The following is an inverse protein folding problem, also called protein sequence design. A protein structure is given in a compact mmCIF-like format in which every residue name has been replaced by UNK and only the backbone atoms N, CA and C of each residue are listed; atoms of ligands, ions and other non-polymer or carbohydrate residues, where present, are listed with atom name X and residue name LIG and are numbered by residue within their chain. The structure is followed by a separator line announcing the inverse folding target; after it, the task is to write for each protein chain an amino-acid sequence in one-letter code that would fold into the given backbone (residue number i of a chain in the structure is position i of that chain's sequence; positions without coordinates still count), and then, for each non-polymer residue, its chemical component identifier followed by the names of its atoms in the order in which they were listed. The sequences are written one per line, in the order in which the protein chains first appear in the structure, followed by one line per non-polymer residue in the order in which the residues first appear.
data_IF_609138518565
#
_entry.id   IF_609138518565
#
_cell.length_a   1.000
_cell.length_b   1.000
_cell.length_c   1.000
_cell.angle_alpha   90.00
_cell.angle_beta   90.00
_cell.angle_gamma   90.00
#
_symmetry.space_group_name_H-M   'P 1'
#
loop_
_entity.id
_entity.type
_entity.pdbx_description
1 polymer ?
#
# COMPACT_ATOMS: atom_id res chain seq x y z
N UNK A 1 10.69 8.61 -19.34
CA UNK A 1 11.04 7.15 -19.62
C UNK A 1 10.95 6.82 -18.75
N UNK A 2 11.04 6.52 -17.71
CA UNK A 2 10.64 5.88 -16.15
C UNK A 2 9.13 5.49 -16.25
N UNK A 3 8.09 6.37 -16.43
CA UNK A 3 6.68 5.87 -15.94
C UNK A 3 6.35 5.11 -17.34
N UNK A 4 6.86 4.99 -18.51
CA UNK A 4 6.49 4.21 -19.84
C UNK A 4 6.98 2.84 -19.64
N UNK A 5 8.44 2.71 -18.82
CA UNK A 5 8.83 1.31 -18.62
C UNK A 5 8.41 0.69 -17.46
N UNK A 6 7.71 1.28 -16.03
CA UNK A 6 6.98 0.83 -14.98
C UNK A 6 5.54 0.60 -15.59
N UNK A 7 4.87 0.83 -16.45
CA UNK A 7 3.75 1.26 -17.04
C UNK A 7 3.95 -0.45 -17.76
N UNK A 8 4.66 -0.30 -18.74
CA UNK A 8 5.28 -1.96 -19.69
C UNK A 8 5.28 -2.95 -18.87
N UNK A 9 5.88 -2.84 -17.53
CA UNK A 9 6.16 -4.00 -16.57
C UNK A 9 5.18 -4.35 -16.14
N UNK A 10 4.05 -3.30 -15.51
CA UNK A 10 2.49 -3.62 -15.14
C UNK A 10 1.84 -4.28 -15.92
N UNK A 11 1.76 -4.22 -17.50
CA UNK A 11 1.02 -4.49 -18.32
C UNK A 11 1.05 -5.89 -18.48
N UNK A 12 2.22 -6.54 -17.90
CA UNK A 12 2.69 -7.75 -18.71
C UNK A 12 2.52 -8.45 -17.33
N UNK A 13 1.60 -7.90 -16.20
CA UNK A 13 1.08 -8.68 -14.68
C UNK A 13 1.93 -9.86 -14.10
N UNK A 14 1.34 -10.25 -13.76
CA UNK A 14 2.07 -11.48 -12.69
C UNK A 14 3.09 -12.56 -13.21
N UNK A 15 2.50 -12.13 -14.92
CA UNK A 15 3.73 -13.94 -15.29
C UNK A 15 5.00 -12.46 -15.85
N UNK A 16 4.91 -11.30 -15.81
CA UNK A 16 6.01 -10.48 -16.10
C UNK A 16 6.40 -10.21 -17.69
N UNK A 17 7.72 -9.55 -17.65
CA UNK A 17 8.31 -9.65 -18.81
C UNK A 17 9.58 -9.84 -18.83
N UNK A 18 10.29 -10.54 -19.90
CA UNK A 18 11.95 -10.96 -19.84
C UNK A 18 12.58 -9.11 -20.42
N UNK A 19 13.52 -9.11 -19.35
CA UNK A 19 14.13 -8.04 -19.45
C UNK A 19 14.84 -7.35 -21.10
N UNK A 20 15.02 -8.63 -21.48
CA UNK A 20 15.51 -8.54 -23.22
C UNK A 20 13.81 -8.05 -23.85
N UNK A 21 13.43 -8.41 -23.87
CA UNK A 21 12.35 -8.16 -24.42
C UNK A 21 11.27 -6.88 -24.07
N UNK A 22 11.45 -6.17 -22.90
CA UNK A 22 11.22 -4.67 -22.15
C UNK A 22 12.01 -3.94 -23.29
N UNK A 23 13.00 -4.10 -23.85
CA UNK A 23 14.17 -3.17 -23.92
C UNK A 23 13.44 -3.02 -25.74
N UNK A 24 12.95 -4.38 -26.19
CA UNK A 24 12.84 -3.78 -27.42
C UNK A 24 11.80 -3.69 -28.23
N UNK A 25 10.71 -3.82 -26.76
CA UNK A 25 9.32 -3.26 -26.69
C UNK A 25 9.22 -1.55 -26.39
N UNK A 26 10.10 -1.20 -25.93
CA UNK A 26 10.11 0.57 -25.62
C UNK A 26 11.37 1.08 -26.82
N UNK A 27 12.03 0.37 -27.43
CA UNK A 27 12.95 0.29 -28.30
C UNK A 27 13.88 1.25 -27.69
N UNK A 28 14.59 1.21 -26.58
CA UNK A 28 15.54 1.59 -25.84
C UNK A 28 16.65 0.93 -25.38
N UNK A 29 17.78 1.59 -25.41
CA UNK A 29 18.92 0.89 -25.04
C UNK A 29 18.77 -0.10 -24.04
N UNK A 30 20.29 -0.84 -23.53
CA UNK A 30 19.79 -1.85 -22.69
C UNK A 30 20.86 -1.05 -21.11
N UNK A 31 21.71 0.06 -21.37
CA UNK A 31 21.95 0.66 -20.51
C UNK A 31 21.28 1.68 -19.93
N UNK A 32 20.21 2.33 -20.76
CA UNK A 32 19.57 3.21 -20.32
C UNK A 32 17.95 2.61 -19.59
N UNK A 33 17.86 1.49 -20.04
CA UNK A 33 16.83 0.36 -19.30
C UNK A 33 16.94 -0.11 -18.11
N UNK A 34 18.38 -0.22 -18.09
CA UNK A 34 18.94 -1.01 -16.63
C UNK A 34 19.16 0.16 -15.66
N UNK A 35 19.53 1.42 -15.70
CA UNK A 35 19.40 2.51 -15.03
C UNK A 35 18.05 2.83 -14.41
N UNK A 36 17.20 3.07 -15.44
CA UNK A 36 15.74 3.22 -14.45
C UNK A 36 15.31 2.12 -13.73
N UNK A 37 15.30 0.17 -14.35
CA UNK A 37 15.18 -0.61 -13.51
C UNK A 37 15.95 -0.72 -12.28
N UNK A 38 16.84 -0.40 -12.04
CA UNK A 38 17.77 -0.52 -10.61
C UNK A 38 17.06 0.63 -9.82
N UNK A 39 16.45 1.67 -10.60
CA UNK A 39 16.06 2.73 -9.75
C UNK A 39 14.38 2.24 -9.47
N UNK A 40 13.40 1.97 -10.23
CA UNK A 40 12.49 1.11 -9.78
C UNK A 40 12.70 -0.18 -8.69
N UNK A 41 13.45 -0.77 -8.98
CA UNK A 41 14.07 -2.12 -7.80
C UNK A 41 13.99 -1.22 -6.10
N UNK A 42 14.99 -0.20 -6.47
CA UNK A 42 15.03 0.31 -4.89
C UNK A 42 14.31 1.24 -4.34
N UNK A 43 12.83 1.68 -5.25
CA UNK A 43 12.03 2.25 -5.01
C UNK A 43 11.00 0.96 -4.40
N UNK A 44 11.21 -0.19 -4.66
CA UNK A 44 9.90 -1.70 -4.17
C UNK A 44 9.18 -1.45 -5.05
N UNK A 45 9.00 -0.95 -6.33
CA UNK A 45 8.01 -1.18 -7.68
C UNK A 45 8.07 -2.08 -8.73
N UNK A 46 9.06 -2.62 -8.63
CA UNK A 46 9.56 -4.02 -9.49
C UNK A 46 10.57 -4.72 -8.73
N UNK A 47 9.78 -6.19 -9.39
CA UNK A 47 11.03 -7.56 -8.94
C UNK A 47 11.95 -7.90 -9.86
N UNK A 48 13.12 -8.63 -10.56
CA UNK A 48 13.99 -9.42 -10.96
C UNK A 48 13.86 -10.76 -10.24
N UNK A 49 13.37 -11.62 -11.28
CA UNK A 49 13.44 -13.26 -11.35
C UNK A 49 14.79 -13.53 -12.12
N UNK A 50 16.01 -14.38 -11.29
CA UNK A 50 16.64 -15.20 -12.63
C UNK A 50 16.17 -16.44 -12.87
N UNK A 51 16.08 -16.22 -14.43
CA UNK A 51 15.52 -17.35 -15.24
C UNK A 51 17.11 -18.15 -16.22
N UNK A 52 16.72 -19.27 -16.04
CA UNK A 52 17.76 -19.52 -17.46
C UNK A 52 16.55 -19.94 -18.86
N UNK A 53 17.34 -19.25 -19.84
CA UNK A 53 16.93 -19.68 -21.21
C UNK A 53 18.02 -19.58 -22.07
N UNK A 54 17.74 -20.68 -22.62
CA UNK A 54 19.12 -21.20 -23.50
C UNK A 54 19.88 -21.24 -23.07
N UNK A 55 20.52 -21.56 -21.89
CA UNK A 55 21.75 -22.00 -21.00
C UNK A 55 22.11 -21.06 -20.40
N UNK A 56 21.73 -19.64 -20.49
CA UNK A 56 22.32 -18.20 -19.93
C UNK A 56 21.07 -17.56 -18.85
N UNK A 57 21.71 -17.58 -17.97
CA UNK A 57 21.03 -16.72 -17.04
C UNK A 57 20.57 -15.42 -17.41
N UNK A 58 19.37 -15.14 -17.35
CA UNK A 58 18.37 -13.58 -17.81
C UNK A 58 17.49 -13.48 -16.76
N UNK A 59 16.44 -12.57 -16.88
CA UNK A 59 16.17 -12.24 -15.78
C UNK A 59 14.76 -12.12 -16.29
N UNK A 60 13.25 -12.03 -15.78
CA UNK A 60 11.88 -11.81 -15.55
C UNK A 60 11.66 -10.67 -14.29
N UNK A 61 10.78 -9.55 -15.26
CA UNK A 61 10.82 -8.69 -14.45
C UNK A 61 9.60 -8.31 -14.27
N UNK A 62 8.80 -8.01 -12.79
CA UNK A 62 7.48 -8.20 -12.50
C UNK A 62 7.33 -6.57 -11.79
N UNK A 63 6.05 -6.07 -11.61
CA UNK A 63 5.76 -5.04 -11.45
C UNK A 63 5.65 -5.82 -9.75
N UNK A 64 5.65 -4.96 -8.68
CA UNK A 64 5.47 -5.61 -7.12
C UNK A 64 4.03 -4.51 -7.12
N UNK A 65 3.17 -5.55 -7.08
CA UNK A 65 1.78 -5.12 -6.75
C UNK A 65 1.58 -4.50 -5.03
N UNK A 66 1.61 -2.99 -5.21
CA UNK A 66 0.96 -2.95 -3.99
C UNK A 66 -0.66 -3.17 -3.97
N UNK A 67 -1.25 -3.62 -3.74
CA UNK A 67 -2.48 -4.44 -3.99
C UNK A 67 -3.07 -3.29 -3.08
N UNK A 68 -4.16 -2.76 -4.09
CA UNK A 68 -4.67 -1.34 -3.71
C UNK A 68 -6.07 -2.91 -3.46
N UNK A 69 -5.88 -3.73 -2.76
CA UNK A 69 -6.67 -4.54 -2.69
C UNK A 69 -7.12 -3.76 -0.95
N UNK A 70 -8.14 -2.74 -0.92
CA UNK A 70 -8.39 -2.18 -0.01
C UNK A 70 -8.33 -3.62 1.54
N UNK A 71 -7.41 -2.49 2.05
CA UNK A 71 -7.28 -3.47 3.50
C UNK A 71 -8.13 -3.80 4.35
N UNK A 72 -9.01 -4.91 4.27
CA UNK A 72 -9.99 -5.36 4.83
C UNK A 72 -9.94 -5.17 6.41
N UNK A 73 -10.22 -3.98 6.93
CA UNK A 73 -10.25 -3.70 8.31
C UNK A 73 -11.00 -4.74 9.17
N UNK A 74 -10.27 -6.00 10.25
CA UNK A 74 -11.18 -7.16 10.34
C UNK A 74 -12.14 -6.19 11.44
N UNK A 75 -13.46 -6.63 11.01
CA UNK A 75 -14.53 -5.79 12.10
C UNK A 75 -14.25 -5.69 13.42
N UNK A 76 -13.51 -6.13 14.66
CA UNK A 76 -13.03 -6.54 15.28
C UNK A 76 -11.85 -4.73 15.34
N UNK A 77 -11.24 -4.90 14.68
CA UNK A 77 -10.50 -3.15 14.45
C UNK A 77 -11.73 -1.68 14.75
N UNK A 78 -13.04 -2.30 13.98
CA UNK A 78 -13.54 -1.21 14.24
C UNK A 78 -14.56 -1.23 15.49
N UNK A 79 -14.51 -2.18 16.22
CA UNK A 79 -14.97 -2.47 17.42
C UNK A 79 -14.25 -1.57 18.54
N UNK A 80 -12.64 -1.52 18.27
CA UNK A 80 -11.98 -0.42 19.41
C UNK A 80 -12.15 0.96 19.37
N UNK A 81 -13.04 1.47 20.08
CA UNK A 81 -13.06 3.01 20.25
C UNK A 81 -11.75 4.08 19.85
N UNK A 82 -10.35 3.59 20.29
CA UNK A 82 -8.99 4.25 20.08
C UNK A 82 -8.75 3.94 18.17
N UNK A 83 -9.58 3.13 17.76
CA UNK A 83 -8.56 3.24 16.15
C UNK A 83 -9.16 3.95 15.53
N UNK A 84 -10.23 4.75 15.37
CA UNK A 84 -10.60 6.12 14.90
C UNK A 84 -11.13 6.99 15.58
N UNK A 85 -10.18 7.15 17.11
CA UNK A 85 -10.69 8.25 17.95
C UNK A 85 -10.04 9.46 17.16
N UNK A 86 -10.50 10.54 17.14
CA UNK A 86 -9.80 11.19 16.46
C UNK A 86 -8.60 12.55 17.99
N UNK A 87 -8.93 12.15 18.86
CA UNK A 87 -8.35 12.75 20.33
C UNK A 87 -7.12 11.31 20.54
N UNK A 88 -6.74 10.40 19.71
CA UNK A 88 -5.92 9.21 19.60
C UNK A 88 -4.53 9.57 19.83
N UNK A 89 -3.75 11.29 19.23
CA UNK A 89 -2.10 11.61 19.36
C UNK A 89 -2.61 12.34 21.13
N UNK A 90 -3.67 12.94 21.14
CA UNK A 90 -3.53 13.59 22.88
C UNK A 90 -3.27 12.22 24.09
N UNK A 91 -3.84 11.44 23.73
CA UNK A 91 -3.80 10.63 24.66
C UNK A 91 -2.38 9.75 24.69
N UNK A 92 -1.99 9.61 23.54
CA UNK A 92 0.07 9.16 23.61
C UNK A 92 0.84 10.21 23.90
N UNK A 93 0.71 10.84 24.00
CA UNK A 93 1.43 12.59 24.57
C UNK A 93 0.60 12.87 25.98
N UNK A 94 -0.22 11.81 26.14
CA UNK A 94 -0.26 12.07 27.71
C UNK A 94 -0.99 13.02 28.33
N UNK A 95 -2.02 13.71 27.26
CA UNK A 95 -2.98 14.94 27.83
C UNK A 95 -4.59 14.63 28.43
N UNK A 96 -4.13 12.89 27.72
CA UNK A 96 -5.41 11.93 28.30
C UNK A 96 -5.19 10.60 29.03
N UNK A 97 -5.64 10.63 30.09
CA UNK A 97 -5.09 9.35 30.72
C UNK A 97 -6.22 8.38 29.64
N UNK A 98 -5.67 7.42 29.79
CA UNK A 98 -6.14 6.31 28.80
C UNK A 98 -7.17 5.56 29.97
N UNK A 99 -6.87 5.26 31.11
CA UNK A 99 -7.52 4.24 32.25
C UNK A 99 -8.80 5.92 32.76
N UNK A 100 -8.77 6.72 32.25
CA UNK A 100 -9.77 7.87 32.38
C UNK A 100 -10.22 8.14 31.81
N UNK A 101 -10.26 7.26 30.02
CA UNK A 101 -11.17 8.25 29.01
C UNK A 101 -12.34 7.39 29.20
N UNK A 102 -13.46 7.84 28.91
CA UNK A 102 -15.17 7.60 28.79
C UNK A 102 -15.33 6.34 27.70
N UNK A 103 -14.74 7.03 26.42
CA UNK A 103 -14.47 5.80 25.49
C UNK A 103 -14.19 4.55 25.85
N UNK A 104 -13.45 4.27 26.57
CA UNK A 104 -12.71 2.87 26.89
C UNK A 104 -13.54 2.16 27.76
N UNK A 105 -13.76 3.12 28.79
CA UNK A 105 -14.53 2.81 30.02
C UNK A 105 -16.08 2.34 29.77
N UNK A 106 -16.71 2.95 28.55
CA UNK A 106 -17.86 1.97 27.78
C UNK A 106 -17.79 0.92 27.38
N UNK A 107 -16.45 1.00 26.17
CA UNK A 107 -16.15 -0.20 25.72
C UNK A 107 -16.13 -1.52 26.78
N UNK A 108 -14.87 -1.17 27.63
CA UNK A 108 -14.47 -2.18 28.67
C UNK A 108 -15.78 -2.68 29.30
N UNK A 109 -16.90 -1.68 29.50
CA UNK A 109 -18.25 -2.04 30.41
C UNK A 109 -19.33 -2.83 29.58
N UNK A 110 -18.84 -2.66 27.87
CA UNK A 110 -19.96 -3.51 27.25
C UNK A 110 -21.29 -3.17 26.88
N UNK A 111 -21.22 -1.42 27.05
CA UNK A 111 -22.09 -0.28 26.80
C UNK A 111 -21.85 0.19 25.88
N UNK A 112 -22.13 -0.35 24.53
CA UNK A 112 -21.78 -0.34 23.07
C UNK A 112 -23.40 0.60 22.82
N UNK A 113 -22.91 1.62 22.66
CA UNK A 113 -24.34 2.90 21.76
C UNK A 113 -23.83 3.32 20.66
N UNK A 114 -24.34 2.62 20.08
CA UNK A 114 -23.47 3.67 18.01
C UNK A 114 -24.65 5.19 18.17
N UNK A 115 -23.48 5.65 18.37
CA UNK A 115 -23.82 7.59 17.97
C UNK A 115 -23.78 7.58 16.62
N UNK A 116 -24.40 7.31 16.08
CA UNK A 116 -25.35 8.20 15.07
C UNK A 116 -26.35 8.91 15.02
N UNK A 117 -25.80 10.14 15.69
CA UNK A 117 -26.32 11.20 15.47
C UNK A 117 -26.08 12.32 14.86
N UNK A 118 -26.25 12.47 13.67
CA UNK A 118 -26.10 13.10 12.42
C UNK A 118 -26.26 15.13 13.63
N UNK A 119 -25.42 15.92 12.88
CA UNK A 119 -25.67 17.00 13.40
C UNK A 119 -25.95 17.40 12.02
N UNK A 120 -27.06 17.74 11.55
CA UNK A 120 -27.69 18.71 10.54
C UNK A 120 -28.09 20.17 11.72
N UNK A 121 -27.07 21.43 11.79
CA UNK A 121 -27.15 22.54 12.00
C UNK A 121 -27.04 23.45 11.07
N UNK A 122 -28.15 23.53 10.22
CA UNK A 122 -28.45 24.85 9.57
C UNK A 122 -28.95 26.13 10.51
N UNK A 123 -28.58 26.89 9.67
CA UNK A 123 -28.90 28.69 9.97
C UNK A 123 -28.46 28.97 11.07
N UNK A 124 -27.81 30.11 10.80
CA UNK A 124 -28.24 31.61 11.19
C UNK A 124 -27.60 32.64 10.21
#
# INVERSE_FOLDING_TARGET
MEKKLYEAIRDAGDTGIMQRDLWKKLGIDSRVGMRILRQLERQGLVVREEVVHKGRKSYVVRAIERTERGVEIPRLLEEVPCFLCPSLRRCVYGEIDILGCAKIKRWLDGTGEDSSEGVHSGQS
#
